data_IF_510219602036
#
_entry.id   IF_510219602036
#
_cell.length_a   1.000
_cell.length_b   1.000
_cell.length_c   1.000
_cell.angle_alpha   90.00
_cell.angle_beta   90.00
_cell.angle_gamma   90.00
#
_symmetry.space_group_name_H-M   'P 1'
#
loop_
_entity.id
_entity.type
_entity.pdbx_description
1 polymer ?
#
# COMPACT_ATOMS: atom_id res chain seq x y z
N UNK A 1 -26.33 -86.00 49.83
CA UNK A 1 -26.49 -84.44 48.28
C UNK A 1 -25.19 -83.87 48.53
N UNK A 2 -24.07 -84.57 47.81
CA UNK A 2 -22.61 -83.79 47.83
C UNK A 2 -22.72 -82.18 46.85
N UNK A 3 -21.64 -81.87 46.92
CA UNK A 3 -20.76 -81.34 45.83
C UNK A 3 -19.59 -80.68 46.17
N UNK A 4 -18.14 -81.01 46.21
CA UNK A 4 -17.15 -80.12 46.48
C UNK A 4 -16.99 -79.47 45.00
N UNK A 5 -16.51 -78.08 44.60
CA UNK A 5 -15.90 -78.12 43.32
C UNK A 5 -15.17 -76.49 43.40
N UNK A 6 -14.30 -76.46 43.62
CA UNK A 6 -13.17 -76.06 42.85
C UNK A 6 -13.44 -74.69 41.90
N UNK A 7 -11.51 -74.07 41.86
CA UNK A 7 -11.79 -72.47 41.18
C UNK A 7 -11.05 -72.62 39.86
N UNK A 8 -11.98 -71.84 38.99
CA UNK A 8 -11.35 -71.29 37.86
C UNK A 8 -10.59 -69.94 37.98
N UNK A 9 -9.37 -69.63 37.44
CA UNK A 9 -8.18 -68.68 36.97
C UNK A 9 -9.30 -68.04 35.46
N UNK A 10 -8.68 -66.35 35.74
CA UNK A 10 -8.73 -66.08 34.63
C UNK A 10 -7.92 -64.93 34.53
N UNK A 11 -7.64 -65.01 32.87
CA UNK A 11 -6.04 -64.71 32.62
C UNK A 11 -6.90 -62.89 32.39
N UNK A 12 -5.73 -62.11 32.18
CA UNK A 12 -5.54 -60.50 32.02
C UNK A 12 -5.85 -60.09 31.03
N UNK A 13 -6.81 -59.24 30.29
CA UNK A 13 -7.06 -58.65 29.09
C UNK A 13 -5.79 -57.71 28.59
N UNK A 14 -5.15 -57.85 27.55
CA UNK A 14 -4.38 -57.22 26.90
C UNK A 14 -5.20 -55.78 26.35
N UNK A 15 -5.22 -54.51 26.41
CA UNK A 15 -4.97 -53.30 25.46
C UNK A 15 -4.06 -52.98 24.65
N UNK A 16 -4.44 -52.85 23.43
CA UNK A 16 -3.93 -51.91 22.21
C UNK A 16 -4.59 -50.69 22.24
N UNK A 17 -3.88 -49.69 22.56
CA UNK A 17 -3.80 -48.09 21.96
C UNK A 17 -4.41 -48.18 20.60
N UNK A 18 -5.98 -47.54 20.49
CA UNK A 18 -6.09 -47.23 18.91
C UNK A 18 -5.54 -46.08 18.29
N UNK A 19 -4.98 -45.97 17.32
CA UNK A 19 -4.08 -45.23 16.23
C UNK A 19 -5.34 -44.04 16.02
N UNK A 20 -5.50 -43.29 16.43
CA UNK A 20 -6.70 -42.11 15.55
C UNK A 20 -5.56 -41.78 14.33
N UNK A 21 -6.27 -41.37 13.16
CA UNK A 21 -5.50 -41.10 12.06
C UNK A 21 -5.57 -39.30 12.37
N UNK A 22 -4.17 -39.29 11.87
CA UNK A 22 -3.97 -37.68 11.92
C UNK A 22 -4.27 -37.30 10.58
N UNK A 23 -5.09 -36.40 10.45
CA UNK A 23 -6.05 -36.24 9.52
C UNK A 23 -5.04 -34.67 9.56
N UNK A 24 -4.13 -34.80 8.58
CA UNK A 24 -2.91 -33.74 7.79
C UNK A 24 -4.08 -32.60 7.15
N UNK A 25 -4.25 -31.61 7.78
CA UNK A 25 -5.30 -30.68 6.38
C UNK A 25 -3.86 -30.35 6.14
N UNK A 26 -3.77 -30.55 4.48
CA UNK A 26 -3.32 -30.16 3.28
C UNK A 26 -4.07 -28.92 3.04
N UNK A 27 -3.65 -27.79 3.54
CA UNK A 27 -3.99 -26.17 3.25
C UNK A 27 -3.74 -26.11 1.79
N UNK A 28 -4.98 -26.18 1.20
CA UNK A 28 -4.82 -25.75 -0.31
C UNK A 28 -5.04 -24.15 -0.36
N UNK A 29 -3.33 -23.84 -1.19
CA UNK A 29 -3.01 -22.74 -1.06
C UNK A 29 -4.15 -21.95 -1.95
N UNK A 30 -4.85 -20.49 -1.55
CA UNK A 30 -5.81 -19.87 -1.94
C UNK A 30 -5.53 -19.29 -3.19
N UNK A 31 -5.87 -20.06 -4.16
CA UNK A 31 -6.22 -19.15 -5.99
C UNK A 31 -7.24 -17.73 -6.17
N UNK A 32 -6.21 -16.81 -6.33
CA UNK A 32 -6.61 -15.44 -7.00
C UNK A 32 -8.24 -16.46 -8.00
N UNK A 33 -8.93 -15.66 -8.28
CA UNK A 33 -9.91 -15.77 -8.94
C UNK A 33 -9.24 -14.98 -10.17
N UNK A 34 -8.90 -15.47 -11.18
CA UNK A 34 -8.78 -14.72 -13.02
C UNK A 34 -9.26 -13.74 -12.86
N UNK A 35 -9.39 -12.69 -12.83
CA UNK A 35 -9.46 -11.05 -13.70
C UNK A 35 -9.88 -11.06 -15.10
N UNK A 36 -11.78 -10.95 -15.16
CA UNK A 36 -12.23 -11.15 -16.10
C UNK A 36 -12.66 -9.50 -17.26
N UNK A 37 -11.87 -9.49 -18.21
CA UNK A 37 -11.98 -7.38 -18.55
C UNK A 37 -12.82 -7.38 -19.76
N UNK A 38 -13.61 -8.61 -20.18
CA UNK A 38 -14.65 -8.87 -21.08
C UNK A 38 -15.94 -7.84 -20.39
N UNK A 39 -16.11 -7.78 -19.10
CA UNK A 39 -17.38 -7.83 -18.53
C UNK A 39 -16.84 -6.38 -17.47
N UNK A 40 -17.50 -4.92 -17.79
CA UNK A 40 -17.74 -4.36 -16.43
C UNK A 40 -17.30 -4.66 -15.37
N UNK A 41 -16.79 -3.69 -14.38
CA UNK A 41 -16.39 -4.55 -13.08
C UNK A 41 -18.02 -3.63 -12.08
N UNK A 42 -18.18 -4.79 -11.07
CA UNK A 42 -19.32 -4.88 -10.48
C UNK A 42 -18.92 -3.92 -9.52
N UNK A 43 -19.41 -2.84 -8.95
CA UNK A 43 -19.50 -1.68 -7.58
C UNK A 43 -20.19 -2.30 -6.92
N UNK A 44 -19.24 -2.56 -5.93
CA UNK A 44 -19.76 -3.50 -4.62
C UNK A 44 -20.08 -2.60 -3.67
N UNK A 45 -19.27 -1.68 -3.45
CA UNK A 45 -19.57 -0.41 -2.70
C UNK A 45 -19.49 1.30 -2.92
N UNK A 46 -19.96 2.18 -2.73
CA UNK A 46 -19.79 3.18 -2.71
C UNK A 46 -19.45 3.97 -2.26
N UNK A 47 -18.80 5.47 -1.64
CA UNK A 47 -18.89 6.55 -0.80
C UNK A 47 -18.55 7.76 -1.35
N UNK A 48 -19.42 8.63 -1.51
CA UNK A 48 -19.86 9.93 -1.86
C UNK A 48 -19.70 11.38 -0.64
N UNK A 49 -20.84 10.93 -0.20
CA UNK A 49 -21.32 11.55 0.93
C UNK A 49 -20.25 11.63 1.93
N UNK A 50 -19.36 10.79 2.45
CA UNK A 50 -18.68 11.50 3.72
C UNK A 50 -17.23 11.89 3.04
N UNK A 51 -17.07 12.42 1.62
CA UNK A 51 -16.26 13.10 1.35
C UNK A 51 -17.12 14.67 0.42
N UNK A 52 -17.95 14.74 0.74
CA UNK A 52 -18.63 16.17 -0.03
C UNK A 52 -19.55 16.93 1.75
N UNK A 53 -20.00 15.98 2.03
CA UNK A 53 -20.73 16.77 3.46
C UNK A 53 -19.46 17.27 4.57
N UNK A 54 -20.16 18.43 5.04
CA UNK A 54 -19.38 18.42 6.84
C UNK A 54 -18.07 19.18 6.13
N UNK A 55 -17.06 19.20 4.74
CA UNK A 55 -16.12 20.24 4.67
C UNK A 55 -16.34 21.79 4.42
N UNK A 56 -15.73 22.62 4.77
CA UNK A 56 -16.05 23.78 4.63
C UNK A 56 -15.55 24.29 2.84
N UNK A 57 -14.61 23.15 2.79
CA UNK A 57 -14.26 23.14 1.14
C UNK A 57 -15.11 22.48 0.45
N UNK A 58 -16.05 22.80 -0.64
CA UNK A 58 -16.66 22.36 -1.56
C UNK A 58 -15.83 21.63 -2.84
N UNK A 59 -14.02 21.72 -2.88
CA UNK A 59 -13.50 21.11 -3.48
C UNK A 59 -12.50 19.81 -2.92
N UNK A 60 -13.34 19.21 -1.94
CA UNK A 60 -12.97 18.15 -1.29
C UNK A 60 -12.62 16.93 -2.27
N UNK A 61 -11.75 16.08 -2.58
CA UNK A 61 -11.62 15.19 -3.40
C UNK A 61 -10.06 14.08 -2.44
N UNK A 62 -10.51 13.08 -2.97
CA UNK A 62 -9.88 11.18 -2.25
C UNK A 62 -8.50 11.66 -3.17
N UNK A 63 -7.28 11.62 -2.14
CA UNK A 63 -5.53 11.31 -3.04
C UNK A 63 -5.17 10.29 -2.63
N UNK A 64 -5.84 9.62 -1.78
CA UNK A 64 -5.20 7.91 -2.76
C UNK A 64 -5.93 7.10 -1.71
N UNK A 65 -5.87 5.78 -1.84
CA UNK A 65 -6.34 4.48 -0.93
C UNK A 65 -5.04 3.12 -0.67
N UNK A 66 -4.96 2.59 -0.01
CA UNK A 66 -4.27 1.57 0.28
C UNK A 66 -5.20 0.69 1.28
N UNK A 67 -4.94 -0.75 0.90
CA UNK A 67 -5.71 -1.68 1.46
C UNK A 67 -4.67 -2.03 2.48
N UNK A 68 -4.91 -2.50 3.80
CA UNK A 68 -4.73 -3.43 4.83
C UNK A 68 -3.38 -4.57 4.07
N UNK A 69 -2.55 -4.85 4.67
CA UNK A 69 -1.64 -5.95 4.38
C UNK A 69 -2.51 -7.38 4.51
N UNK A 70 -3.34 -7.20 5.15
CA UNK A 70 -4.03 -8.71 5.26
C UNK A 70 -5.81 -8.63 4.65
N UNK A 71 -5.93 -7.30 3.99
CA UNK A 71 -6.98 -7.47 3.19
C UNK A 71 -8.23 -6.79 4.00
N UNK A 72 -8.42 -7.24 5.17
CA UNK A 72 -9.70 -6.91 5.98
C UNK A 72 -10.18 -5.38 5.96
N UNK A 73 -9.12 -4.09 5.49
CA UNK A 73 -10.08 -2.91 5.51
C UNK A 73 -9.00 -2.25 4.45
N UNK A 74 -9.22 -0.70 4.37
CA UNK A 74 -8.74 0.11 3.71
C UNK A 74 -8.73 1.84 4.12
N UNK A 75 -7.63 2.03 3.87
CA UNK A 75 -7.56 3.70 4.84
C UNK A 75 -7.42 4.69 3.72
N UNK A 76 -8.36 6.04 3.54
CA UNK A 76 -8.32 6.70 2.20
C UNK A 76 -7.74 7.91 3.26
N UNK A 77 -6.96 8.76 1.89
CA UNK A 77 -6.53 10.30 2.59
C UNK A 77 -7.51 11.22 1.67
N UNK A 78 -7.76 12.44 2.09
CA UNK A 78 -8.19 13.28 1.11
C UNK A 78 -7.50 14.75 1.51
N UNK A 79 -8.36 15.70 0.48
CA UNK A 79 -7.81 17.17 0.65
C UNK A 79 -8.03 17.89 2.14
N UNK A 80 -9.51 17.47 2.70
CA UNK A 80 -9.85 17.96 4.19
C UNK A 80 -8.57 17.10 5.15
N UNK A 81 -7.70 17.15 4.85
CA UNK A 81 -6.52 16.42 5.77
C UNK A 81 -7.26 15.25 6.79
N UNK A 82 -8.15 14.48 6.38
CA UNK A 82 -8.67 13.58 7.01
C UNK A 82 -7.87 12.03 6.32
N UNK A 83 -7.70 11.25 7.29
CA UNK A 83 -7.64 9.57 7.35
C UNK A 83 -8.91 9.28 7.36
N UNK A 84 -9.34 8.64 6.68
CA UNK A 84 -10.75 7.52 6.74
C UNK A 84 -10.52 5.98 6.89
N UNK A 85 -11.13 5.11 7.55
CA UNK A 85 -10.48 4.28 7.91
C UNK A 85 -11.69 3.23 7.41
N UNK A 86 -12.11 1.97 6.86
CA UNK A 86 -13.32 0.90 6.16
C UNK A 86 -12.77 -0.36 6.15
N UNK A 87 -13.69 -0.77 7.47
CA UNK A 87 -13.47 -1.94 7.51
C UNK A 87 -14.51 -2.61 6.38
N UNK A 88 -14.35 -3.92 6.07
CA UNK A 88 -15.19 -4.77 4.94
C UNK A 88 -15.96 -5.49 6.19
N UNK A 89 -17.59 -5.43 5.64
CA UNK A 89 -18.59 -6.41 6.25
C UNK A 89 -18.20 -7.44 6.53
N UNK A 90 -18.27 -8.41 7.63
CA UNK A 90 -18.03 -9.96 7.62
C UNK A 90 -18.67 -10.82 6.52
N UNK A 91 -19.68 -10.21 5.94
CA UNK A 91 -20.46 -11.19 5.02
C UNK A 91 -20.59 -10.83 3.07
N UNK A 92 -19.50 -10.61 2.97
CA UNK A 92 -18.63 -10.71 1.32
C UNK A 92 -18.91 -12.11 0.66
N UNK A 93 -19.38 -13.23 1.58
CA UNK A 93 -19.57 -14.34 0.97
C UNK A 93 -20.96 -14.53 0.51
N UNK A 94 -21.76 -13.86 0.96
CA UNK A 94 -23.51 -14.32 0.82
C UNK A 94 -24.35 -13.00 0.93
N UNK A 95 -23.44 -11.76 0.47
CA UNK A 95 -24.38 -11.14 -0.04
C UNK A 95 -25.22 -11.16 -1.22
N UNK A 96 -26.62 -11.62 -1.38
CA UNK A 96 -27.66 -11.16 -2.19
C UNK A 96 -27.03 -10.06 -3.42
N UNK A 97 -26.73 -10.32 -3.89
CA UNK A 97 -25.61 -9.68 -4.65
C UNK A 97 -26.57 -8.40 -5.60
N UNK A 98 -27.90 -9.01 -5.60
CA UNK A 98 -29.22 -8.00 -6.29
C UNK A 98 -29.38 -6.75 -5.23
N UNK A 99 -29.23 -6.67 -4.00
CA UNK A 99 -29.62 -5.09 -3.18
C UNK A 99 -28.68 -4.43 -3.20
N UNK A 100 -27.15 -4.52 -3.49
CA UNK A 100 -26.89 -3.14 -3.53
C UNK A 100 -25.86 -2.64 -4.64
N UNK A 101 -26.86 -3.10 -5.78
CA UNK A 101 -27.03 -2.63 -7.46
C UNK A 101 -27.71 -1.73 -6.88
N UNK A 102 -29.14 -1.59 -6.12
CA UNK A 102 -30.38 -1.21 -6.70
C UNK A 102 -30.52 -0.25 -5.08
N UNK A 103 -29.52 -0.07 -4.29
CA UNK A 103 -29.40 1.29 -3.21
C UNK A 103 -29.53 2.40 -3.79
N UNK A 104 -30.22 3.51 -3.81
CA UNK A 104 -30.21 4.97 -3.98
C UNK A 104 -29.11 5.51 -4.35
N UNK A 105 -28.34 5.58 -5.68
CA UNK A 105 -27.13 6.09 -5.86
C UNK A 105 -26.49 7.65 -5.42
N UNK A 106 -27.21 8.11 -4.55
CA UNK A 106 -26.89 9.05 -3.76
C UNK A 106 -26.63 8.70 -1.80
N UNK A 107 -27.04 7.51 -1.64
CA UNK A 107 -26.03 7.26 -0.19
C UNK A 107 -25.00 6.42 -0.25
N UNK A 108 -24.46 6.42 0.83
CA UNK A 108 -22.91 5.78 1.22
C UNK A 108 -23.50 4.29 1.00
N UNK A 109 -22.71 3.48 0.82
CA UNK A 109 -22.51 2.16 1.51
C UNK A 109 -22.84 1.71 2.87
N UNK A 110 -21.50 2.39 3.74
CA UNK A 110 -21.07 2.73 5.18
C UNK A 110 -20.74 3.49 5.53
N UNK A 111 -20.88 4.10 6.83
CA UNK A 111 -19.93 4.66 7.41
C UNK A 111 -18.71 4.10 7.84
N UNK A 112 -17.36 5.33 7.33
CA UNK A 112 -16.49 4.95 8.02
C UNK A 112 -16.14 4.47 9.87
N UNK A 113 -15.25 4.38 9.60
CA UNK A 113 -15.05 2.54 11.26
C UNK A 113 -14.32 3.91 11.95
N UNK A 114 -13.42 4.83 11.44
CA UNK A 114 -12.43 5.15 11.95
C UNK A 114 -12.11 7.06 11.13
N UNK A 115 -12.30 8.13 11.47
CA UNK A 115 -11.60 9.11 11.34
C UNK A 115 -11.01 10.22 11.56
N UNK A 116 -9.85 10.04 11.44
CA UNK A 116 -8.66 10.80 11.82
C UNK A 116 -7.89 12.20 11.24
N UNK A 117 -8.15 12.70 11.62
CA UNK A 117 -7.74 14.52 11.51
C UNK A 117 -6.21 14.69 11.24
N UNK A 118 -5.76 15.13 10.33
CA UNK A 118 -4.23 15.64 10.59
C UNK A 118 -4.30 17.39 10.66
N UNK A 119 -3.54 18.11 11.21
CA UNK A 119 -3.57 19.45 11.56
C UNK A 119 -3.39 20.47 9.97
N UNK A 120 -2.37 19.45 9.11
CA UNK A 120 -2.45 20.18 7.47
C UNK A 120 -2.73 19.17 6.26
N UNK A 121 -1.67 19.87 5.22
CA UNK A 121 -1.92 18.74 4.17
C UNK A 121 -0.77 17.31 4.45
N UNK A 122 -1.78 16.21 4.26
CA UNK A 122 -1.08 14.67 4.57
C UNK A 122 -0.48 14.66 3.24
N UNK A 123 1.12 14.16 3.05
CA UNK A 123 1.79 14.25 2.18
C UNK A 123 1.84 12.50 1.50
N UNK A 124 2.05 11.77 2.32
CA UNK A 124 2.01 10.00 2.23
C UNK A 124 1.49 9.47 3.93
N UNK A 125 1.19 7.78 3.04
CA UNK A 125 0.95 7.15 4.52
C UNK A 125 1.30 6.11 4.51
N UNK A 126 1.01 5.06 4.97
CA UNK A 126 1.88 3.99 4.74
C UNK A 126 0.70 2.92 6.24
N UNK A 127 0.55 1.37 5.47
CA UNK A 127 0.34 0.88 6.80
C UNK A 127 1.61 0.09 7.24
N UNK A 128 1.39 -0.42 8.56
CA UNK A 128 2.40 -1.25 9.26
C UNK A 128 2.65 -2.71 8.54
N UNK A 129 3.87 -3.57 8.01
CA UNK A 129 3.65 -4.48 6.98
C UNK A 129 2.96 -5.74 7.29
N UNK A 130 2.86 -6.28 9.10
CA UNK A 130 2.78 -6.98 9.36
C UNK A 130 0.89 -6.80 9.94
N UNK A 131 0.31 -5.77 10.12
CA UNK A 131 -0.99 -5.26 10.33
C UNK A 131 -2.01 -6.32 9.61
N UNK A 132 -2.66 -6.82 10.79
CA UNK A 132 -3.82 -7.72 10.58
C UNK A 132 -4.91 -7.47 11.63
N UNK A 133 -6.19 -7.80 11.24
CA UNK A 133 -6.97 -6.99 12.35
C UNK A 133 -7.51 -8.34 13.29
N UNK A 134 -6.97 -9.35 13.10
CA UNK A 134 -6.60 -10.52 14.53
C UNK A 134 -5.88 -10.41 15.26
N UNK A 135 -4.88 -9.31 14.94
CA UNK A 135 -3.98 -8.67 15.76
C UNK A 135 -3.92 -7.24 16.18
N UNK A 136 -4.70 -6.56 17.30
CA UNK A 136 -4.53 -5.44 17.54
C UNK A 136 -3.52 -4.16 17.73
N UNK A 137 -2.47 -5.31 17.73
CA UNK A 137 -1.10 -4.76 18.24
C UNK A 137 -0.60 -4.16 16.92
N UNK A 138 -0.33 -4.96 15.87
CA UNK A 138 -0.22 -4.75 14.78
C UNK A 138 -0.64 -3.73 13.91
N UNK A 139 -2.15 -3.42 14.53
CA UNK A 139 -2.71 -2.41 13.71
C UNK A 139 -2.51 -0.70 14.18
N UNK A 140 -1.26 -0.69 13.23
CA UNK A 140 -0.96 0.78 13.31
C UNK A 140 -1.06 0.96 12.05
N UNK A 141 -0.76 2.37 11.42
CA UNK A 141 -0.45 3.05 10.41
C UNK A 141 -0.23 4.23 10.55
N UNK A 142 1.66 4.92 9.95
CA UNK A 142 1.78 5.82 10.09
C UNK A 142 1.70 7.10 8.57
N UNK A 143 1.64 8.53 9.30
CA UNK A 143 1.23 9.48 8.47
C UNK A 143 2.28 10.66 8.31
N UNK A 144 2.54 11.37 7.07
CA UNK A 144 3.36 12.47 6.88
C UNK A 144 2.31 13.21 6.63
N UNK A 145 2.48 14.52 7.27
CA UNK A 145 1.92 16.12 7.36
C UNK A 145 3.04 16.91 7.39
N UNK A 146 2.35 18.08 6.34
CA UNK A 146 3.39 19.65 6.23
C UNK A 146 3.40 19.86 7.37
N UNK A 147 4.64 20.37 7.73
CA UNK A 147 5.53 21.50 8.83
C UNK A 147 4.82 20.12 9.97
N UNK A 148 4.89 19.16 10.04
CA UNK A 148 4.23 18.12 11.35
C UNK A 148 5.64 16.98 11.45
N UNK A 149 5.63 16.40 12.25
CA UNK A 149 6.49 15.45 12.53
C UNK A 149 5.42 13.66 11.75
N UNK A 150 6.19 12.56 12.11
CA UNK A 150 5.63 11.59 11.27
C UNK A 150 4.83 11.15 12.34
N UNK A 151 3.25 10.76 12.05
CA UNK A 151 3.11 10.54 12.89
C UNK A 151 2.34 8.51 13.09
N UNK A 152 2.52 8.06 14.15
CA UNK A 152 1.83 6.68 14.10
C UNK A 152 0.47 6.43 14.82
N UNK A 153 -0.47 5.78 14.15
CA UNK A 153 -1.85 5.93 14.60
C UNK A 153 -2.27 4.74 14.67
N UNK A 154 -2.92 4.22 16.31
CA UNK A 154 -3.30 3.36 16.16
C UNK A 154 -5.09 2.87 15.25
N UNK A 155 -5.12 1.97 14.99
CA UNK A 155 -6.42 2.15 13.49
C UNK A 155 -7.27 1.33 13.91
N UNK A 156 -7.47 1.01 15.69
CA UNK A 156 -8.27 0.63 16.05
C UNK A 156 -9.36 1.47 17.15
N UNK A 157 -8.36 2.44 17.51
CA UNK A 157 -9.03 3.25 18.38
C UNK A 157 -9.06 4.42 17.73
N UNK A 158 -8.08 5.29 16.54
CA UNK A 158 -7.54 6.60 16.00
C UNK A 158 -7.09 6.86 17.17
N UNK A 159 -6.07 6.91 18.26
CA UNK A 159 -5.37 7.04 19.23
C UNK A 159 -3.90 7.45 18.30
N UNK A 160 -3.22 8.62 18.58
CA UNK A 160 -2.12 9.18 18.49
C UNK A 160 -0.95 8.09 18.86
N UNK A 161 -0.12 6.76 18.95
CA UNK A 161 0.52 6.12 19.60
C UNK A 161 1.66 6.84 19.95
N UNK A 162 2.19 7.66 18.94
CA UNK A 162 3.62 7.87 19.03
C UNK A 162 4.05 8.73 17.80
N UNK A 163 5.23 9.76 17.45
CA UNK A 163 5.44 10.24 16.57
C UNK A 163 7.32 10.31 16.96
N UNK A 164 7.87 10.44 14.72
CA UNK A 164 8.91 10.28 14.56
C UNK A 164 9.18 11.90 14.62
N UNK A 165 10.31 12.77 15.30
CA UNK A 165 10.33 13.83 14.67
C UNK A 165 12.06 14.11 13.92
N UNK A 166 11.36 15.10 13.36
CA UNK A 166 13.22 14.74 12.37
C UNK A 166 12.98 16.68 12.31
N UNK A 167 14.24 17.34 13.20
CA UNK A 167 15.03 18.47 13.12
C UNK A 167 15.87 18.78 12.12
N UNK A 168 15.79 20.09 11.61
CA UNK A 168 16.99 20.75 10.56
C UNK A 168 18.06 21.21 11.61
N UNK A 169 19.04 21.75 11.18
CA UNK A 169 19.95 23.03 11.45
C UNK A 169 19.59 23.81 12.44
N UNK A 170 18.28 24.31 12.37
CA UNK A 170 17.84 25.60 13.19
C UNK A 170 16.47 25.01 13.95
N UNK A 171 16.71 23.80 14.55
CA UNK A 171 15.75 22.90 15.49
C UNK A 171 14.21 23.15 14.57
N UNK A 172 13.61 23.51 13.83
CA UNK A 172 12.39 23.50 12.92
C UNK A 172 12.16 21.77 12.83
N UNK A 173 11.05 21.65 13.21
CA UNK A 173 10.39 20.76 12.43
C UNK A 173 10.14 20.67 10.89
N UNK A 174 10.74 19.08 10.35
CA UNK A 174 11.04 18.63 8.85
C UNK A 174 10.03 17.94 8.68
N UNK A 175 9.01 18.23 7.39
CA UNK A 175 8.07 17.05 7.17
C UNK A 175 8.59 16.17 6.47
N UNK A 176 7.86 14.93 6.24
CA UNK A 176 8.90 13.69 5.06
C UNK A 176 7.87 14.43 4.30
N UNK A 177 7.99 13.82 2.82
CA UNK A 177 7.53 14.02 2.02
C UNK A 177 6.82 12.60 1.35
N UNK A 178 7.53 11.13 1.60
CA UNK A 178 7.39 10.10 1.56
C UNK A 178 7.30 9.42 2.41
N UNK A 179 6.62 8.13 2.84
CA UNK A 179 6.83 7.26 4.19
C UNK A 179 7.09 5.63 3.83
N UNK A 180 7.56 4.96 4.48
CA UNK A 180 7.81 3.50 4.50
C UNK A 180 8.10 2.59 5.61
N UNK A 181 7.72 1.94 5.68
CA UNK A 181 8.25 0.56 6.64
C UNK A 181 9.14 -0.30 5.97
N UNK A 182 10.11 -0.34 6.50
CA UNK A 182 11.24 -1.69 5.29
C UNK A 182 10.01 -3.08 5.89
N UNK A 183 10.50 -3.76 5.00
CA UNK A 183 10.19 -5.54 4.96
C UNK A 183 9.85 -6.08 6.30
N UNK A 184 10.96 -5.70 7.35
CA UNK A 184 10.87 -6.20 8.48
C UNK A 184 9.90 -5.91 10.01
N UNK A 185 9.14 -4.58 9.32
CA UNK A 185 8.52 -3.40 10.14
C UNK A 185 9.68 -2.49 11.35
N UNK A 186 10.59 -3.12 11.55
CA UNK A 186 11.44 -2.47 12.35
C UNK A 186 12.36 -1.36 12.28
N UNK A 187 12.12 -0.46 11.11
CA UNK A 187 12.57 0.74 10.56
C UNK A 187 11.16 1.32 10.01
N UNK A 188 11.19 2.32 9.99
CA UNK A 188 10.29 3.55 9.06
C UNK A 188 11.31 4.60 8.65
N UNK A 189 11.19 4.80 7.03
CA UNK A 189 12.04 5.27 6.29
C UNK A 189 11.56 6.34 5.96
N UNK A 190 11.69 7.69 5.80
CA UNK A 190 11.18 8.85 5.52
C UNK A 190 12.11 9.94 4.43
N UNK A 191 11.50 10.01 3.56
CA UNK A 191 12.16 10.76 2.07
C UNK A 191 12.37 12.39 2.63
N UNK A 192 12.77 12.69 2.70
CA UNK A 192 13.19 14.29 2.71
C UNK A 192 13.70 14.46 1.38
N UNK A 193 14.01 16.41 1.26
CA UNK A 193 15.28 16.73 0.23
C UNK A 193 16.23 16.66 0.24
N UNK A 194 16.52 15.54 -0.62
CA UNK A 194 18.06 15.16 -0.63
C UNK A 194 18.60 14.10 0.24
N UNK A 195 17.77 14.02 1.26
CA UNK A 195 17.97 13.22 1.88
C UNK A 195 17.10 11.87 2.57
N UNK A 196 17.17 10.92 3.16
CA UNK A 196 16.45 10.33 4.01
C UNK A 196 16.39 9.78 4.97
N UNK A 197 15.65 10.23 6.46
CA UNK A 197 15.79 9.71 7.51
C UNK A 197 15.02 8.39 7.96
N UNK A 198 15.77 7.94 8.94
CA UNK A 198 15.28 6.08 9.13
C UNK A 198 15.33 6.46 10.70
N UNK A 199 14.26 6.35 10.95
CA UNK A 199 13.47 5.61 12.57
C UNK A 199 13.70 4.44 12.58
N UNK A 200 14.11 3.96 14.09
CA UNK A 200 14.05 2.80 14.87
C UNK A 200 12.28 2.86 15.45
N UNK A 201 11.21 2.13 14.81
CA UNK A 201 10.03 2.04 15.10
C UNK A 201 9.56 1.68 16.75
N UNK A 202 10.91 0.85 17.23
CA UNK A 202 10.84 0.54 18.54
C UNK A 202 10.95 2.16 19.80
N UNK A 203 11.75 3.09 18.95
CA UNK A 203 12.33 4.46 19.69
C UNK A 203 11.45 5.64 19.15
N UNK A 204 10.25 5.63 19.41
CA UNK A 204 9.92 6.92 18.78
C UNK A 204 10.59 8.22 19.47
N UNK A 205 10.32 9.29 18.96
CA UNK A 205 11.53 10.85 19.22
C UNK A 205 12.22 11.04 18.08
N UNK A 206 13.40 11.72 18.61
CA UNK A 206 14.19 12.59 17.70
C UNK A 206 15.37 11.63 17.12
N UNK A 207 15.65 10.07 17.11
CA UNK A 207 16.75 9.79 16.90
C UNK A 207 16.38 9.11 15.53
N UNK A 208 17.24 9.29 15.15
CA UNK A 208 17.01 8.85 12.93
C UNK A 208 18.89 8.98 13.03
N UNK A 209 18.84 8.02 11.91
CA UNK A 209 20.16 8.09 11.22
C UNK A 209 19.70 8.71 9.54
N UNK A 210 20.50 9.98 9.00
CA UNK A 210 20.24 10.68 8.15
C UNK A 210 21.29 10.14 6.81
N UNK A 211 20.84 9.84 6.19
CA UNK A 211 21.55 9.53 4.60
C UNK A 211 21.32 10.96 3.57
N UNK A 212 22.16 11.41 3.05
CA UNK A 212 22.22 12.44 2.21
C UNK A 212 23.15 12.42 1.13
N UNK A 213 21.81 13.09 -0.16
CA UNK A 213 22.04 12.26 -1.64
C UNK A 213 23.09 13.71 -2.15
N UNK A 214 23.20 14.66 -1.25
CA UNK A 214 24.10 15.31 -2.53
C UNK A 214 25.05 15.25 -3.64
N UNK A 215 25.06 15.99 -4.69
CA UNK A 215 25.23 16.30 -5.74
C UNK A 215 26.69 15.62 -6.01
N UNK A 216 27.17 14.47 -5.50
CA UNK A 216 28.02 13.74 -6.11
C UNK A 216 28.14 13.32 -7.05
N UNK A 217 29.48 13.00 -7.68
CA UNK A 217 29.50 12.30 -9.12
C UNK A 217 28.74 11.17 -9.44
N UNK A 218 28.26 10.12 -8.78
CA UNK A 218 27.24 9.19 -8.41
C UNK A 218 26.26 9.12 -8.91
N UNK A 219 25.58 10.36 -9.29
CA UNK A 219 24.12 10.62 -9.71
C UNK A 219 22.87 9.94 -8.98
N UNK A 220 22.91 10.65 -7.44
CA UNK A 220 21.65 9.83 -6.67
C UNK A 220 20.75 11.52 -6.67
N UNK A 221 19.58 10.65 -6.16
CA UNK A 221 18.41 11.44 -6.40
C UNK A 221 18.27 13.28 -5.60
N UNK A 222 18.88 13.56 -6.74
CA UNK A 222 19.11 15.20 -6.40
C UNK A 222 18.07 16.01 -5.99
N UNK A 223 17.09 15.69 -5.18
CA UNK A 223 15.78 16.29 -5.01
C UNK A 223 14.93 16.19 -3.95
N UNK A 224 13.61 16.26 -3.69
CA UNK A 224 12.74 15.50 -3.36
C UNK A 224 12.44 13.79 -3.53
N UNK A 225 12.47 13.17 -2.04
CA UNK A 225 12.28 11.94 -2.47
C UNK A 225 11.14 11.92 -1.77
N UNK A 226 9.99 11.45 -3.06
CA UNK A 226 8.62 11.66 -3.08
C UNK A 226 8.36 10.20 -2.92
N UNK A 227 8.75 9.20 -3.50
CA UNK A 227 8.02 7.56 -3.66
C UNK A 227 9.41 6.82 -2.41
N UNK A 228 9.24 6.05 -2.20
CA UNK A 228 10.03 4.73 -1.61
C UNK A 228 9.03 3.46 -1.34
N UNK A 229 9.36 2.38 -2.02
CA UNK A 229 9.59 1.00 -1.65
C UNK A 229 10.55 -0.30 -1.65
N UNK A 230 9.96 -1.16 -0.95
CA UNK A 230 10.54 -2.71 -0.81
C UNK A 230 10.67 -3.19 -1.62
N UNK A 231 11.86 -4.11 -1.99
CA UNK A 231 11.80 -5.34 -2.63
C UNK A 231 10.99 -5.97 -1.58
N UNK A 232 9.67 -7.04 -2.20
CA UNK A 232 9.32 -8.33 -1.42
C UNK A 232 9.99 -9.25 -1.41
N UNK A 233 10.96 -9.66 -2.56
CA UNK A 233 11.97 -10.89 -2.72
C UNK A 233 13.15 -10.74 -2.16
N UNK A 234 13.64 -9.63 -2.16
CA UNK A 234 15.14 -9.34 -1.96
C UNK A 234 15.43 -8.48 -0.62
N UNK A 235 15.19 -9.26 0.69
CA UNK A 235 15.49 -9.02 2.22
C UNK A 235 16.55 -7.34 1.52
N UNK A 236 16.82 -5.90 2.54
CA UNK A 236 17.63 -5.29 2.60
C UNK A 236 17.56 -4.25 1.17
N UNK A 237 16.71 -4.41 0.13
CA UNK A 237 16.51 -3.63 -1.28
C UNK A 237 15.53 -2.63 -0.96
N UNK A 238 15.81 -1.72 -1.33
CA UNK A 238 14.49 -0.26 -1.46
C UNK A 238 14.94 0.57 -2.66
N UNK A 239 14.21 0.88 -3.38
CA UNK A 239 13.92 1.82 -4.48
C UNK A 239 13.54 3.36 -3.75
N UNK A 240 13.53 3.77 -4.17
CA UNK A 240 13.20 5.59 -4.31
C UNK A 240 13.28 5.99 -5.70
N UNK A 241 12.42 7.10 -5.57
CA UNK A 241 12.05 8.41 -6.53
C UNK A 241 12.05 9.50 -6.21
N UNK A 242 12.45 10.27 -6.83
CA UNK A 242 12.73 11.54 -6.63
C UNK A 242 11.85 13.12 -7.50
N UNK A 243 11.44 13.54 -7.36
CA UNK A 243 10.92 14.78 -7.93
C UNK A 243 12.01 15.08 -9.24
N UNK A 244 13.17 15.08 -8.71
CA UNK A 244 14.47 15.97 -9.85
C UNK A 244 14.32 14.46 -11.25
N UNK A 245 13.51 13.69 -11.34
CA UNK A 245 13.34 12.45 -12.31
C UNK A 245 14.22 11.13 -12.29
N UNK A 246 14.71 11.10 -11.31
CA UNK A 246 15.88 10.34 -10.51
C UNK A 246 14.91 9.10 -10.21
N UNK A 247 15.27 8.09 -10.56
CA UNK A 247 15.15 6.71 -9.72
C UNK A 247 16.36 5.88 -9.37
N UNK A 248 16.61 5.37 -8.13
CA UNK A 248 17.67 4.96 -7.67
C UNK A 248 16.93 3.73 -6.53
N UNK A 249 18.56 2.44 -6.82
CA UNK A 249 17.87 1.30 -5.77
C UNK A 249 19.01 0.91 -5.14
N UNK A 250 18.74 1.09 -3.69
CA UNK A 250 19.84 0.82 -2.50
C UNK A 250 19.85 -0.35 -1.81
N UNK A 251 20.83 -0.43 -1.60
CA UNK A 251 20.78 -1.37 -0.17
C UNK A 251 20.47 -0.64 1.35
N UNK A 252 19.74 -1.71 2.08
CA UNK A 252 18.66 -0.83 3.01
C UNK A 252 19.88 -0.37 4.29
N UNK A 253 20.66 -1.08 4.42
CA UNK A 253 21.60 -0.62 5.54
C UNK A 253 22.69 0.37 5.43
N UNK A 254 23.11 0.72 4.77
CA UNK A 254 24.18 1.51 4.28
C UNK A 254 23.39 2.89 3.36
N UNK A 255 22.22 2.77 2.94
CA UNK A 255 22.01 3.36 1.96
C UNK A 255 22.88 4.02 0.51
N UNK A 256 23.75 2.71 0.38
CA UNK A 256 24.58 2.50 -0.74
C UNK A 256 23.62 2.70 -2.41
N UNK A 257 24.06 2.99 -3.25
CA UNK A 257 23.09 3.02 -4.29
C UNK A 257 23.46 1.54 -5.32
N UNK A 258 22.66 0.65 -5.37
CA UNK A 258 23.20 -0.40 -6.35
C UNK A 258 22.93 -0.04 -7.82
N UNK A 259 21.93 0.96 -8.11
CA UNK A 259 21.34 0.83 -9.33
C UNK A 259 20.72 2.59 -9.34
N UNK A 260 21.04 3.10 -10.61
CA UNK A 260 20.36 4.65 -10.70
C UNK A 260 19.96 4.26 -11.86
N UNK A 261 18.64 4.70 -12.03
CA UNK A 261 17.75 4.48 -12.79
C UNK A 261 17.48 6.34 -14.04
N UNK A 262 17.88 5.97 -15.33
CA UNK A 262 17.51 7.22 -15.94
C UNK A 262 16.76 6.90 -17.16
N UNK A 263 15.68 7.89 -17.14
CA UNK A 263 14.80 7.62 -18.04
C UNK A 263 13.10 7.84 -18.19
N UNK A 264 12.99 8.52 -17.00
CA UNK A 264 11.98 9.05 -16.34
C UNK A 264 11.72 10.60 -17.27
N UNK A 265 10.81 11.31 -17.44
CA UNK A 265 10.70 12.27 -18.34
C UNK A 265 10.54 13.50 -16.62
N UNK A 266 9.55 12.96 -16.27
CA UNK A 266 8.67 13.69 -15.10
C UNK A 266 9.19 13.37 -13.65
N UNK A 267 8.98 14.35 -12.70
CA UNK A 267 9.00 13.87 -11.55
C UNK A 267 8.74 12.62 -11.10
N UNK A 268 9.26 11.74 -10.64
CA UNK A 268 8.60 10.68 -10.35
C UNK A 268 7.68 10.72 -9.01
N UNK A 269 6.63 10.11 -8.76
CA UNK A 269 5.68 10.24 -7.50
C UNK A 269 5.43 8.57 -7.27
N UNK A 270 5.93 7.88 -7.91
CA UNK A 270 5.80 6.44 -7.30
C UNK A 270 6.82 5.49 -7.89
N UNK A 271 6.86 4.46 -6.93
CA UNK A 271 8.14 3.15 -7.91
C UNK A 271 7.46 2.20 -6.93
N UNK A 272 6.93 1.10 -7.41
CA UNK A 272 6.38 -0.28 -7.24
C UNK A 272 7.29 -0.98 -7.36
N UNK A 273 7.21 -2.51 -6.52
CA UNK A 273 8.11 -3.80 -6.85
C UNK A 273 6.96 -4.60 -7.62
N UNK A 274 7.45 -5.20 -8.80
CA UNK A 274 6.55 -6.76 -9.12
C UNK A 274 6.96 -7.43 -7.50
N UNK A 275 5.68 -8.43 -7.83
CA UNK A 275 5.74 -9.40 -6.67
C UNK A 275 7.02 -10.24 -6.31
N UNK A 276 7.37 -10.65 -7.50
CA UNK A 276 8.60 -11.29 -7.60
C UNK A 276 9.93 -10.71 -7.29
N UNK A 277 10.11 -9.07 -7.60
CA UNK A 277 11.10 -8.34 -7.31
C UNK A 277 11.91 -8.33 -8.57
N UNK A 278 11.72 -8.90 -9.54
CA UNK A 278 12.31 -8.76 -10.95
C UNK A 278 12.60 -7.76 -11.87
N UNK A 279 11.44 -6.97 -10.85
CA UNK A 279 10.47 -5.53 -11.67
C UNK A 279 10.75 -4.52 -10.88
N UNK A 280 10.89 -3.53 -11.62
CA UNK A 280 10.69 -2.18 -10.77
C UNK A 280 9.55 -1.52 -12.13
N UNK A 281 8.63 -0.65 -11.79
CA UNK A 281 7.62 -0.12 -12.41
C UNK A 281 7.70 1.57 -11.52
N UNK A 282 7.76 2.47 -12.57
CA UNK A 282 8.22 4.38 -12.00
C UNK A 282 7.29 4.51 -12.92
N UNK A 283 6.69 5.54 -12.44
CA UNK A 283 6.19 7.02 -12.24
C UNK A 283 6.32 7.96 -12.48
N UNK A 284 6.02 9.06 -13.06
CA UNK A 284 5.97 10.50 -12.69
C UNK A 284 5.41 11.83 -13.20
N UNK A 285 5.04 13.02 -12.41
CA UNK A 285 4.31 13.70 -12.88
C UNK A 285 4.34 14.18 -14.14
N UNK A 286 3.50 14.88 -15.10
CA UNK A 286 3.46 14.39 -17.04
C UNK A 286 4.53 13.65 -17.74
N UNK A 287 4.68 12.94 -17.26
CA UNK A 287 5.01 11.47 -17.80
C UNK A 287 3.65 10.88 -18.42
N UNK A 288 3.62 10.64 -19.79
CA UNK A 288 2.92 9.44 -20.45
C UNK A 288 3.24 7.90 -19.86
N UNK A 289 4.15 7.90 -19.37
CA UNK A 289 4.31 6.31 -19.23
C UNK A 289 4.74 5.95 -17.63
N UNK A 290 4.18 4.55 -17.65
CA UNK A 290 4.63 3.68 -16.41
C UNK A 290 6.06 3.06 -16.80
N UNK A 291 7.61 3.51 -16.53
CA UNK A 291 8.54 2.15 -16.87
C UNK A 291 8.21 1.19 -16.37
N UNK A 292 8.34 0.31 -16.72
CA UNK A 292 9.25 -0.93 -16.46
C UNK A 292 10.39 -1.66 -16.76
N UNK A 293 11.55 -1.40 -15.64
CA UNK A 293 13.07 -1.66 -15.44
C UNK A 293 13.09 -3.13 -14.89
N UNK A 294 13.57 -3.94 -15.70
CA UNK A 294 14.41 -5.61 -15.01
C UNK A 294 15.55 -4.88 -14.06
N UNK A 295 15.00 -5.11 -12.60
CA UNK A 295 16.19 -4.84 -11.76
C UNK A 295 17.52 -5.72 -12.15
N UNK A 296 17.42 -6.51 -12.82
CA UNK A 296 18.58 -7.91 -12.94
C UNK A 296 19.84 -6.85 -13.77
N UNK A 297 18.97 -6.00 -14.96
CA UNK A 297 19.71 -5.84 -16.04
C UNK A 297 19.95 -4.49 -16.34
N UNK A 298 18.63 -3.73 -15.46
CA UNK A 298 18.94 -2.13 -15.57
C UNK A 298 18.21 -1.39 -16.89
N UNK A 299 17.20 -2.41 -17.64
CA UNK A 299 17.40 -1.93 -18.58
C UNK A 299 15.49 -1.63 -18.70
N UNK A 300 15.13 -0.25 -19.23
CA UNK A 300 13.78 -0.62 -19.32
C UNK A 300 13.15 -1.42 -20.59
N UNK A 301 12.25 -2.55 -19.79
CA UNK A 301 11.43 -3.79 -20.76
C UNK A 301 10.55 -2.94 -21.47
N UNK A 302 9.80 -2.21 -20.83
CA UNK A 302 8.70 -1.74 -21.95
C UNK A 302 7.86 -0.40 -21.01
N UNK A 303 7.34 0.14 -21.67
CA UNK A 303 6.37 1.38 -21.30
C UNK A 303 4.93 1.36 -21.18
N UNK A 304 4.08 1.53 -20.12
CA UNK A 304 2.80 1.48 -19.91
C UNK A 304 1.75 2.87 -20.33
N UNK A 305 1.52 2.94 -21.30
CA UNK A 305 0.53 3.94 -21.31
C UNK A 305 -0.18 4.80 -19.74
N UNK A 306 -0.15 5.60 -20.16
CA UNK A 306 -1.20 6.43 -18.99
C UNK A 306 -2.04 8.00 -19.43
N UNK A 307 -3.08 8.29 -19.29
CA UNK A 307 -3.37 9.33 -19.65
C UNK A 307 -2.67 10.58 -18.94
N UNK A 308 -1.70 10.93 -18.95
CA UNK A 308 -1.54 11.78 -17.94
C UNK A 308 0.19 12.84 -18.14
N UNK A 309 -0.30 13.39 -19.59
CA UNK A 309 1.22 14.10 -19.76
C UNK A 309 1.03 15.81 -19.31
N UNK A 310 -0.21 16.30 -18.71
CA UNK A 310 -0.60 17.50 -18.49
C UNK A 310 -1.09 18.22 -17.23
N UNK A 311 -1.12 16.55 -16.27
CA UNK A 311 -0.86 17.28 -15.18
C UNK A 311 0.00 17.24 -13.60
N UNK A 312 0.25 18.15 -13.21
CA UNK A 312 1.05 18.00 -11.71
C UNK A 312 0.62 17.37 -10.76
N UNK A 313 -0.63 16.64 -10.56
CA UNK A 313 -1.20 15.32 -9.96
C UNK A 313 -0.27 14.11 -9.67
N UNK A 314 -0.20 13.83 -8.34
CA UNK A 314 0.09 12.66 -8.06
C UNK A 314 -0.79 11.26 -8.62
N UNK A 315 -0.20 10.62 -9.29
CA UNK A 315 -1.29 9.47 -10.24
C UNK A 315 -0.62 8.21 -9.80
N UNK A 316 -1.63 7.67 -9.26
CA UNK A 316 -1.33 6.39 -8.30
C UNK A 316 -1.69 4.83 -9.07
N UNK A 317 -0.61 3.75 -9.49
CA UNK A 317 -0.87 2.34 -9.74
C UNK A 317 -0.14 1.11 -9.07
N UNK A 318 -1.04 0.19 -8.95
CA UNK A 318 -1.12 -1.33 -8.57
C UNK A 318 -1.00 -2.33 -9.47
N UNK A 319 -0.16 -3.03 -8.15
CA UNK A 319 0.15 -4.82 -8.97
C UNK A 319 -1.38 -5.51 -8.41
N UNK A 320 -2.30 -6.38 -9.07
CA UNK A 320 -3.05 -7.19 -7.66
C UNK A 320 -2.40 -8.01 -8.23
N UNK A 321 -2.91 -9.04 -6.79
CA UNK A 321 -2.71 -9.90 -5.52
C UNK A 321 -1.85 -10.94 -6.52
N UNK A 322 -2.44 -11.80 -7.95
CA UNK A 322 -1.83 -12.24 -8.70
C UNK A 322 -0.76 -11.74 -9.14
N UNK A 323 -0.50 -10.84 -9.19
CA UNK A 323 1.03 -10.24 -10.06
C UNK A 323 0.83 -9.85 -11.58
N UNK A 324 -0.05 -10.52 -11.98
CA UNK A 324 -0.27 -10.51 -13.67
C UNK A 324 -0.52 -9.03 -14.12
N UNK A 325 -1.68 -8.59 -13.58
CA UNK A 325 -2.45 -7.06 -14.37
C UNK A 325 -1.52 -6.07 -13.41
N UNK A 326 -1.46 -4.62 -13.69
CA UNK A 326 -1.45 -3.85 -13.16
C UNK A 326 -2.22 -3.07 -13.90
N UNK A 327 -3.03 -1.53 -12.78
CA UNK A 327 -3.78 -1.13 -13.03
C UNK A 327 -3.20 0.59 -12.70
N UNK A 328 -3.66 1.63 -13.37
CA UNK A 328 -3.84 3.04 -13.05
C UNK A 328 -4.54 3.66 -13.77
N UNK A 329 -4.94 5.20 -12.69
CA UNK A 329 -5.94 6.07 -13.18
C UNK A 329 -5.30 6.90 -14.07
N UNK A 330 -6.04 7.06 -15.38
CA UNK A 330 -5.81 8.90 -16.21
C UNK A 330 -6.33 9.83 -15.88
N UNK A 331 -6.35 10.83 -16.66
CA UNK A 331 -7.02 12.06 -16.37
C UNK A 331 -8.43 11.97 -17.47
N UNK A 332 -8.78 11.15 -18.17
CA UNK A 332 -10.20 10.85 -18.47
C UNK A 332 -10.78 10.21 -17.98
N UNK A 333 -10.89 10.40 -16.29
CA UNK A 333 -11.75 9.26 -15.55
C UNK A 333 -11.61 7.94 -15.59
N UNK A 334 -10.68 7.46 -16.87
CA UNK A 334 -10.98 5.64 -16.67
C UNK A 334 -9.65 5.02 -15.87
N UNK A 335 -9.77 3.76 -15.48
CA UNK A 335 -9.01 2.71 -14.69
C UNK A 335 -8.53 2.14 -16.19
N UNK A 336 -7.28 2.07 -16.67
CA UNK A 336 -6.39 1.05 -17.51
C UNK A 336 -5.77 -0.22 -16.96
N UNK A 337 -6.16 -1.04 -17.37
CA UNK A 337 -5.57 -2.39 -16.93
C UNK A 337 -4.26 -2.51 -17.97
N UNK A 338 -3.68 -2.75 -17.20
CA UNK A 338 -2.16 -3.41 -18.54
C UNK A 338 -2.06 -5.04 -17.67
N UNK A 339 -1.60 -5.97 -18.58
CA UNK A 339 -0.62 -7.57 -18.45
C UNK A 339 0.62 -7.01 -18.49
N UNK A 340 1.36 -7.80 -17.37
CA UNK A 340 2.64 -7.27 -16.91
C UNK A 340 3.66 -8.32 -17.36
N UNK A 341 3.11 -9.64 -18.24
CA UNK A 341 3.82 -10.75 -18.69
C UNK A 341 4.19 -9.90 -20.07
N UNK A 342 3.30 -9.43 -20.60
CA UNK A 342 2.93 -8.92 -22.53
C UNK A 342 3.55 -7.62 -22.48
N UNK A 343 3.09 -6.59 -21.81
CA UNK A 343 3.47 -5.05 -21.76
C UNK A 343 1.94 -4.53 -22.12
N UNK A 344 1.10 -5.16 -22.45
CA UNK A 344 -0.13 -4.66 -23.40
C UNK A 344 -1.42 -4.44 -22.77
N UNK A 345 -2.07 -2.99 -23.34
CA UNK A 345 -3.44 -2.90 -22.55
C UNK A 345 -4.37 -3.80 -22.70
N UNK A 346 -5.46 -4.64 -21.49
CA UNK A 346 -6.46 -5.15 -21.15
C UNK A 346 -7.20 -4.81 -21.52
N UNK A 347 -7.73 -3.61 -20.98
CA UNK A 347 -9.27 -3.53 -20.79
C UNK A 347 -9.14 -1.94 -20.33
N UNK A 348 -10.22 -1.30 -19.76
CA UNK A 348 -10.24 0.10 -18.92
C UNK A 348 -11.98 -0.03 -18.40
N UNK A 349 -12.14 0.61 -17.37
CA UNK A 349 -13.24 0.91 -17.18
C UNK A 349 -13.38 2.40 -16.27
N UNK A 350 -14.70 2.68 -16.43
CA UNK A 350 -15.01 4.29 -15.91
C UNK A 350 -14.91 4.06 -13.98
N UNK A 351 -14.04 4.56 -13.88
CA UNK A 351 -14.34 4.81 -12.23
C UNK A 351 -14.64 5.34 -11.35
N UNK A 352 -14.91 7.29 -12.09
CA UNK A 352 -15.60 7.92 -11.86
C UNK A 352 -16.78 8.76 -12.99
N UNK A 353 -17.79 8.95 -12.80
CA UNK A 353 -18.47 9.04 -13.80
C UNK A 353 -18.04 11.01 -14.36
N UNK A 354 -17.13 11.48 -13.56
CA UNK A 354 -17.17 13.10 -13.59
C UNK A 354 -15.94 12.70 -14.69
N UNK A 355 -15.60 14.53 -15.36
CA UNK A 355 -14.64 14.74 -16.37
C UNK A 355 -13.99 15.46 -15.02
N UNK A 356 -13.24 14.95 -14.34
CA UNK A 356 -12.03 15.89 -13.43
C UNK A 356 -11.55 16.81 -13.97
N UNK A 357 -12.17 18.46 -14.18
CA UNK A 357 -11.72 19.21 -14.49
C UNK A 357 -11.29 19.84 -15.47
N UNK A 358 -11.90 20.87 -16.64
CA UNK A 358 -11.83 21.73 -17.18
C UNK A 358 -10.67 22.16 -16.57
N UNK A 359 -9.85 22.77 -17.27
CA UNK A 359 -8.24 23.80 -16.40
C UNK A 359 -9.17 25.13 -16.66
N UNK A 360 -9.27 25.82 -15.15
CA UNK A 360 -8.67 26.96 -15.17
C UNK A 360 -7.73 27.63 -15.45
N UNK A 361 -7.46 28.07 -16.83
CA UNK A 361 -7.00 28.74 -17.71
C UNK A 361 -7.50 30.48 -16.75
N UNK A 362 -6.59 30.68 -16.01
CA UNK A 362 -6.00 32.39 -16.07
C UNK A 362 -5.21 32.16 -14.99
#
# INVERSE_FOLDING_TARGET
MGAEVMEEEQQPLSTQPTETPIITETATAYLWPALKFDVPPRKIYHFCHQFRRGSPNTNNFLKGVKWSPDGSCFLTSSEDNTLRLFYLPDNVGEIELESCAAADASEDSYECSLMVSEAESVYDYCWYPYMSASDVTSCVYASTTKDHPIHLWDAVSGQLRCTYRAYDAMDEITAAYSVAFNSSGTRLFAGYNKSIRVFDVHRPGREFKQYSFLQNDKGGPAGIVSSIAFSPTHNGMLAMGSYNQATAIYVEDNMEPLYVLHGQEGGVTQVLFSKDGNYLYTGGRKDPYILCWDVRNTVIVYKLYRSSENTNQRISFDIEPSGRHLGTGGQDGLVHVYDLQTGYWRGSFQAASGIFFQDSLN
#
